data_IF_362004579088
#
_entry.id   IF_362004579088
#
_cell.length_a   1.000
_cell.length_b   1.000
_cell.length_c   1.000
_cell.angle_alpha   90.00
_cell.angle_beta   90.00
_cell.angle_gamma   90.00
#
_symmetry.space_group_name_H-M   'P 1'
#
loop_
_entity.id
_entity.type
_entity.pdbx_description
1 polymer ?
#
# COMPACT_ATOMS: atom_id res chain seq x y z
N UNK A 1 14.96 9.66 -8.16
CA UNK A 1 14.03 9.22 -9.22
C UNK A 1 12.62 8.23 -8.49
N UNK A 2 11.72 8.31 -8.59
CA UNK A 2 10.68 7.74 -7.87
C UNK A 2 9.72 7.02 -8.73
N UNK A 3 9.65 5.42 -8.97
CA UNK A 3 8.31 4.99 -9.66
C UNK A 3 7.13 5.15 -9.14
N UNK A 4 6.23 6.41 -9.66
CA UNK A 4 5.28 6.95 -9.25
C UNK A 4 4.26 5.85 -9.10
N UNK A 5 4.26 4.91 -10.41
CA UNK A 5 3.12 3.96 -10.73
C UNK A 5 3.05 3.05 -9.34
N UNK A 6 3.67 2.33 -8.87
CA UNK A 6 3.97 1.54 -8.07
C UNK A 6 3.63 1.92 -6.41
N UNK A 7 3.74 3.24 -6.25
CA UNK A 7 3.23 4.16 -5.41
C UNK A 7 1.57 3.60 -5.09
N UNK A 8 1.19 4.28 -6.34
CA UNK A 8 -0.37 4.50 -6.66
C UNK A 8 -1.24 3.23 -6.42
N UNK A 9 -0.52 2.22 -7.36
CA UNK A 9 -1.19 0.75 -7.46
C UNK A 9 -1.16 0.41 -5.80
N UNK A 10 0.28 0.66 -5.05
CA UNK A 10 0.29 0.05 -3.65
C UNK A 10 -1.04 0.73 -2.67
N UNK A 11 -1.20 2.26 -2.89
CA UNK A 11 -2.35 3.01 -2.26
C UNK A 11 -3.73 1.92 -2.21
N UNK A 12 -3.60 2.38 -3.62
CA UNK A 12 -4.97 1.17 -3.99
C UNK A 12 -5.06 -0.39 -3.30
N UNK A 13 -4.27 -0.57 -3.51
CA UNK A 13 -4.10 -2.13 -2.77
C UNK A 13 -4.48 -1.68 -1.47
N UNK A 14 -3.83 -0.77 -0.37
CA UNK A 14 -4.13 -0.80 1.15
C UNK A 14 -5.67 -0.39 1.24
N UNK A 15 -6.27 0.73 0.01
CA UNK A 15 -7.92 0.90 0.36
C UNK A 15 -8.33 -0.37 0.08
N UNK A 16 -8.16 -1.42 -0.75
CA UNK A 16 -9.06 -2.52 -0.86
C UNK A 16 -9.39 -3.41 0.12
N UNK A 17 -7.85 -3.52 0.53
CA UNK A 17 -8.25 -4.15 1.85
C UNK A 17 -8.67 -3.51 2.79
N UNK A 18 -8.49 -2.72 2.76
CA UNK A 18 -9.05 -1.83 3.86
C UNK A 18 -10.58 -1.66 3.99
N UNK A 19 -11.19 -1.72 2.32
CA UNK A 19 -12.95 -1.72 2.57
C UNK A 19 -13.35 -3.03 2.76
N UNK A 20 -12.50 -4.12 1.94
CA UNK A 20 -12.74 -5.45 2.57
C UNK A 20 -13.09 -6.05 4.24
N UNK A 21 -12.00 -5.64 4.68
CA UNK A 21 -12.11 -5.32 6.05
C UNK A 21 -13.39 -4.78 6.79
N UNK A 22 -13.70 -3.57 6.29
CA UNK A 22 -14.87 -2.40 6.47
C UNK A 22 -14.61 -1.77 7.53
N UNK A 23 -12.96 -1.61 7.74
CA UNK A 23 -12.64 -0.02 8.70
C UNK A 23 -12.41 1.14 8.10
N UNK A 24 -12.85 1.76 8.47
CA UNK A 24 -12.21 3.46 8.27
C UNK A 24 -10.71 3.59 7.84
N UNK A 25 -10.06 4.69 7.41
CA UNK A 25 -9.08 5.28 8.18
C UNK A 25 -8.26 5.22 9.10
N UNK A 26 -9.83 5.99 9.91
CA UNK A 26 -9.63 6.33 11.67
C UNK A 26 -9.17 4.85 12.34
N UNK A 27 -9.98 4.07 11.83
CA UNK A 27 -9.85 2.75 12.39
C UNK A 27 -8.43 1.92 11.97
N UNK A 28 -8.07 2.01 10.72
CA UNK A 28 -6.98 1.22 10.54
C UNK A 28 -5.79 2.23 11.04
N UNK A 29 -5.97 3.39 11.61
CA UNK A 29 -5.00 4.54 11.82
C UNK A 29 -4.57 3.92 13.57
N UNK A 30 -5.93 3.45 14.27
CA UNK A 30 -5.62 2.40 15.42
C UNK A 30 -5.20 1.22 15.84
N UNK A 31 -5.75 0.74 14.77
CA UNK A 31 -4.78 -0.77 14.59
C UNK A 31 -3.12 -0.30 14.22
N UNK A 32 -2.78 -0.21 13.28
CA UNK A 32 -1.33 0.16 12.55
C UNK A 32 -0.83 0.86 13.53
N UNK A 33 -1.16 1.61 14.19
CA UNK A 33 -0.31 3.05 15.14
C UNK A 33 -0.21 3.98 14.07
N UNK A 34 -0.47 4.22 12.63
CA UNK A 34 -0.29 5.28 12.43
C UNK A 34 -0.91 6.19 12.30
N UNK A 35 -0.44 7.52 11.99
CA UNK A 35 -1.52 8.50 11.99
C UNK A 35 -2.46 8.61 10.41
N UNK A 36 -3.76 8.52 10.87
CA UNK A 36 -5.39 8.36 9.98
C UNK A 36 -4.63 9.63 8.79
N UNK A 37 -3.59 10.26 8.85
CA UNK A 37 -3.81 11.17 7.52
C UNK A 37 -2.44 10.64 7.05
N UNK A 38 -1.57 10.10 7.19
CA UNK A 38 -0.40 9.13 6.90
C UNK A 38 -0.60 8.20 5.85
N UNK A 39 -2.21 7.25 6.23
CA UNK A 39 -2.79 6.16 5.69
C UNK A 39 -3.47 6.83 4.79
N UNK A 40 -3.69 8.19 4.68
CA UNK A 40 -4.79 8.71 3.81
C UNK A 40 -3.71 9.25 2.46
N UNK A 41 -2.39 9.54 2.75
CA UNK A 41 -0.83 9.80 1.64
C UNK A 41 -1.03 8.50 1.40
N UNK A 42 -1.02 7.42 1.72
CA UNK A 42 -0.16 6.15 1.02
C UNK A 42 -2.08 5.76 0.17
N UNK A 43 -2.76 5.62 0.95
CA UNK A 43 -3.76 5.61 -0.10
C UNK A 43 -4.23 6.21 -1.39
N UNK A 44 -3.96 7.79 -1.14
CA UNK A 44 -3.42 8.44 -2.69
C UNK A 44 -1.95 8.39 -3.59
N UNK A 45 -1.29 7.39 -3.20
CA UNK A 45 -0.41 7.21 -3.58
C UNK A 45 1.24 8.33 -3.37
N UNK A 46 0.76 9.19 -2.59
CA UNK A 46 1.52 10.36 -2.17
C UNK A 46 2.83 10.35 -1.12
N UNK A 47 2.84 9.11 -0.95
CA UNK A 47 4.07 8.58 0.12
C UNK A 47 4.88 7.32 -0.25
N UNK A 48 6.45 7.26 -0.26
CA UNK A 48 6.96 6.02 -0.73
C UNK A 48 7.32 5.77 1.17
N UNK A 49 6.28 4.11 1.10
CA UNK A 49 6.20 3.92 2.34
C UNK A 49 7.85 2.82 2.42
N UNK A 50 8.07 2.72 3.60
CA UNK A 50 8.88 1.84 3.90
C UNK A 50 9.02 0.48 4.13
N UNK A 51 9.46 -0.66 3.42
CA UNK A 51 9.95 -2.14 3.63
C UNK A 51 9.01 -2.39 5.32
N UNK A 52 9.48 -2.17 6.01
CA UNK A 52 9.33 -2.39 7.80
C UNK A 52 7.84 -2.07 8.18
N UNK A 53 7.21 -0.27 7.32
CA UNK A 53 5.66 -0.56 8.03
C UNK A 53 5.24 -1.30 6.57
N UNK A 54 5.81 -1.18 5.38
CA UNK A 54 4.43 -2.47 4.61
C UNK A 54 4.39 -3.80 5.08
N UNK A 55 5.22 -4.21 6.45
CA UNK A 55 5.25 -5.54 7.26
C UNK A 55 3.94 -5.15 8.20
N UNK A 56 4.13 -4.30 8.75
CA UNK A 56 2.82 -4.09 9.87
C UNK A 56 1.48 -3.84 9.00
N UNK A 57 1.21 -3.30 7.83
CA UNK A 57 -0.12 -3.52 7.22
C UNK A 57 0.17 -4.50 6.60
N UNK A 58 0.41 -5.71 6.58
CA UNK A 58 0.46 -6.77 6.10
C UNK A 58 -0.11 -8.00 7.25
N UNK A 59 0.83 -7.41 8.32
CA UNK A 59 0.83 -7.93 9.94
C UNK A 59 -0.94 -7.83 10.36
N UNK A 60 -1.70 -6.33 10.15
CA UNK A 60 -3.26 -5.95 10.33
C UNK A 60 -3.95 -6.64 9.00
N UNK A 61 -3.43 -6.69 7.61
CA UNK A 61 -4.58 -7.50 6.97
C UNK A 61 -4.28 -9.30 7.36
N UNK A 62 -3.70 -9.14 7.67
CA UNK A 62 -3.11 -10.59 8.29
C UNK A 62 -2.77 -11.57 6.73
N UNK A 63 -1.86 -11.14 6.42
CA UNK A 63 -1.44 -11.67 4.77
C UNK A 63 0.57 -11.68 4.95
N UNK A 64 0.81 -12.39 3.99
CA UNK A 64 2.23 -12.42 3.67
C UNK A 64 2.42 -10.85 3.30
N UNK A 65 3.48 -10.50 2.96
CA UNK A 65 4.45 -9.20 2.61
C UNK A 65 4.49 -9.21 1.12
N UNK A 66 4.45 -10.61 0.48
CA UNK A 66 4.47 -10.70 -1.33
C UNK A 66 3.29 -10.89 -1.16
N UNK A 67 2.01 -11.22 -0.59
CA UNK A 67 0.23 -10.85 -1.42
C UNK A 67 0.25 -9.73 -1.02
N UNK A 68 0.69 -8.88 -0.32
CA UNK A 68 0.48 -7.53 -0.10
C UNK A 68 0.77 -6.89 -1.35
N UNK A 69 2.14 -7.05 -1.77
CA UNK A 69 2.72 -6.50 -2.61
C UNK A 69 2.36 -6.82 -4.34
N UNK A 70 1.20 -8.04 -4.27
CA UNK A 70 0.66 -8.44 -5.08
C UNK A 70 -0.65 -7.89 -5.88
N UNK A 71 -0.07 -6.52 -6.68
CA UNK A 71 -0.86 -5.76 -7.63
C UNK A 71 -1.63 -6.11 -8.59
N UNK A 72 -1.36 -7.66 -8.79
CA UNK A 72 -2.61 -8.34 -10.03
C UNK A 72 -4.07 -8.04 -9.83
N UNK A 73 -4.84 -7.74 -8.86
CA UNK A 73 -6.20 -7.51 -8.88
C UNK A 73 -6.56 -5.47 -8.81
N UNK A 74 -5.20 -4.89 -9.23
CA UNK A 74 -5.04 -3.54 -9.45
C UNK A 74 -5.10 -3.09 -10.25
N UNK A 75 -4.00 -3.62 -11.16
CA UNK A 75 -3.48 -3.86 -12.30
C UNK A 75 -3.26 -5.30 -12.59
N UNK A 76 -3.91 -5.44 -13.89
CA UNK A 76 -3.68 -7.01 -14.50
C UNK A 76 -2.11 -7.08 -15.16
N UNK A 77 -2.02 -5.64 -15.68
CA UNK A 77 -0.77 -5.06 -16.51
C UNK A 77 0.32 -4.96 -15.85
N UNK A 78 0.66 -5.17 -14.79
CA UNK A 78 1.77 -4.71 -13.97
C UNK A 78 3.40 -5.28 -14.23
N UNK A 79 3.89 -4.83 -14.45
CA UNK A 79 5.53 -5.04 -14.91
C UNK A 79 6.07 -4.52 -14.72
N UNK A 80 7.77 -5.31 -14.44
CA UNK A 80 8.67 -5.03 -14.10
C UNK A 80 9.62 -3.92 -15.02
N UNK A 81 9.14 -4.25 -16.35
CA UNK A 81 9.76 -3.24 -17.35
C UNK A 81 9.41 -1.58 -17.54
N UNK A 82 8.49 -0.98 -16.14
CA UNK A 82 8.14 0.12 -16.29
C UNK A 82 8.98 0.91 -15.35
N UNK A 83 9.75 0.14 -14.66
CA UNK A 83 10.51 0.16 -13.47
C UNK A 83 11.54 1.40 -13.94
N UNK A 84 11.67 2.61 -13.12
CA UNK A 84 12.95 3.55 -13.50
C UNK A 84 13.94 3.21 -12.77
N UNK A 85 15.46 3.13 -13.30
CA UNK A 85 16.60 3.07 -12.25
C UNK A 85 16.70 4.50 -11.45
N UNK A 86 17.27 4.11 -10.06
CA UNK A 86 17.80 5.52 -9.76
C UNK A 86 18.66 5.91 -10.75
N UNK A 87 18.62 7.61 -11.21
CA UNK A 87 19.64 7.76 -11.44
C UNK A 87 19.81 9.30 -10.62
#
# INVERSE_FOLDING_TARGET
>A
MINKHIIEEFGIRIRELRKIKKISQEELSFITGFHRTYIGMIERGERNISLTNMAVFAKCFQINLSKLLDFSSVNPKHSFNNYEYKT
#
